data_IF_951922425556
#
_entry.id   IF_951922425556
#
_cell.length_a   1.000
_cell.length_b   1.000
_cell.length_c   1.000
_cell.angle_alpha   90.00
_cell.angle_beta   90.00
_cell.angle_gamma   90.00
#
_symmetry.space_group_name_H-M   'P 1'
#
loop_
_entity.id
_entity.type
_entity.pdbx_description
1 polymer ?
#
# COMPACT_ATOMS: atom_id res chain seq x y z
N UNK A 1 12.09 17.94 -0.94
CA UNK A 1 13.68 18.21 -0.90
C UNK A 1 14.24 16.93 -0.08
N UNK A 2 14.04 15.63 0.56
CA UNK A 2 14.65 14.42 1.00
C UNK A 2 15.17 14.93 1.96
N UNK A 3 14.57 15.78 2.79
CA UNK A 3 14.84 15.57 4.16
C UNK A 3 14.20 14.71 4.63
N UNK A 4 14.53 14.86 6.36
CA UNK A 4 13.80 13.29 7.01
C UNK A 4 13.62 13.95 8.59
N UNK A 5 12.33 13.48 9.08
CA UNK A 5 11.19 13.56 9.83
C UNK A 5 11.16 12.26 10.84
N UNK A 6 11.97 12.29 11.83
CA UNK A 6 11.14 11.20 13.32
C UNK A 6 10.38 11.44 14.22
N UNK A 7 9.81 10.81 14.50
CA UNK A 7 9.24 10.71 15.46
C UNK A 7 8.34 9.30 15.84
N UNK A 8 7.72 9.19 17.40
CA UNK A 8 7.61 8.28 18.14
C UNK A 8 8.45 7.82 19.09
N UNK A 9 8.58 6.47 19.33
CA UNK A 9 9.32 5.97 20.19
C UNK A 9 10.53 6.15 19.33
N UNK A 10 11.52 6.51 20.86
CA UNK A 10 13.35 6.49 20.41
C UNK A 10 13.66 5.00 21.57
N UNK A 11 13.07 4.04 22.16
CA UNK A 11 14.42 3.66 23.15
C UNK A 11 15.26 2.99 22.45
N UNK A 12 15.23 2.74 21.28
CA UNK A 12 16.71 2.28 20.61
C UNK A 12 17.68 2.71 20.03
N UNK A 13 17.05 3.84 19.42
CA UNK A 13 17.75 5.00 18.76
C UNK A 13 17.60 4.74 17.33
N UNK A 14 15.89 4.42 17.11
CA UNK A 14 15.25 4.45 15.69
C UNK A 14 14.71 5.79 15.11
N UNK A 15 14.82 6.59 16.11
CA UNK A 15 14.61 7.90 15.17
C UNK A 15 15.64 8.67 14.96
N UNK A 16 17.02 8.11 15.47
CA UNK A 16 18.33 8.89 14.21
C UNK A 16 18.85 10.28 15.50
N UNK A 17 18.18 10.73 16.10
CA UNK A 17 18.44 11.84 16.71
C UNK A 17 19.69 12.11 17.89
N UNK A 18 20.56 10.66 17.64
CA UNK A 18 21.52 10.90 18.48
C UNK A 18 21.30 10.82 20.22
N UNK A 19 19.91 10.37 20.50
CA UNK A 19 19.22 9.87 21.66
C UNK A 19 18.42 8.95 21.55
N UNK A 20 17.76 8.49 22.94
CA UNK A 20 17.02 7.28 23.18
C UNK A 20 15.60 7.99 23.60
N UNK A 21 15.43 9.11 23.85
CA UNK A 21 14.24 9.53 23.80
C UNK A 21 13.42 9.82 22.90
N UNK A 22 11.93 9.50 23.26
CA UNK A 22 10.69 9.56 22.49
C UNK A 22 10.83 11.07 21.99
N UNK A 23 10.24 11.15 20.69
CA UNK A 23 9.99 12.33 20.50
C UNK A 23 8.21 12.25 19.94
N UNK A 24 7.38 13.02 20.59
CA UNK A 24 6.17 13.59 20.67
C UNK A 24 5.91 14.19 19.06
N UNK A 25 6.49 15.27 18.62
CA UNK A 25 6.22 16.34 17.89
C UNK A 25 7.37 15.60 16.59
N UNK A 26 7.24 15.56 14.96
CA UNK A 26 8.15 15.63 14.27
C UNK A 26 9.44 16.23 14.50
N UNK A 27 10.48 15.58 14.67
CA UNK A 27 12.03 16.19 14.70
C UNK A 27 12.62 15.66 13.30
N UNK A 28 13.58 16.56 12.88
CA UNK A 28 14.47 16.69 11.46
C UNK A 28 15.57 15.45 11.94
N UNK A 29 16.02 14.42 11.55
CA UNK A 29 17.25 13.98 11.46
C UNK A 29 18.52 14.69 10.93
N UNK A 30 19.10 15.40 12.03
CA UNK A 30 20.16 16.42 11.25
C UNK A 30 21.47 15.79 10.80
N UNK A 31 22.10 15.03 11.18
CA UNK A 31 22.80 13.67 10.04
C UNK A 31 22.38 13.66 8.77
N UNK A 32 21.00 13.14 8.07
CA UNK A 32 20.75 13.41 6.89
C UNK A 32 20.95 14.52 5.99
N UNK A 33 21.00 15.43 7.35
CA UNK A 33 20.63 16.90 6.30
C UNK A 33 21.68 17.27 5.18
N UNK A 34 21.54 18.28 4.31
CA UNK A 34 22.21 18.02 2.84
C UNK A 34 21.95 16.60 1.93
N UNK A 35 21.55 15.87 2.49
CA UNK A 35 21.81 14.63 1.70
C UNK A 35 20.29 14.97 0.95
N UNK A 36 20.04 14.04 -0.11
CA UNK A 36 18.59 13.88 -1.24
C UNK A 36 18.17 12.45 -0.82
N UNK A 37 17.77 12.54 0.35
CA UNK A 37 16.89 10.68 0.74
C UNK A 37 16.34 10.36 -0.22
N UNK A 38 15.98 9.64 -0.54
CA UNK A 38 14.90 9.10 -1.86
C UNK A 38 14.12 8.01 -1.45
N UNK A 39 14.56 6.92 -0.66
CA UNK A 39 14.52 5.84 0.18
C UNK A 39 14.24 5.62 1.54
N UNK A 40 13.24 5.59 2.16
CA UNK A 40 13.42 4.71 3.89
C UNK A 40 12.51 3.93 3.83
N UNK A 41 13.00 2.63 5.08
CA UNK A 41 12.18 1.81 5.45
C UNK A 41 12.29 1.65 6.69
N UNK A 42 11.58 0.96 7.70
CA UNK A 42 11.62 0.88 9.28
C UNK A 42 11.20 -0.82 9.19
N UNK A 43 12.26 -1.03 10.47
CA UNK A 43 11.74 -2.75 10.88
C UNK A 43 11.14 -2.63 12.24
N UNK A 44 11.24 -3.44 13.01
CA UNK A 44 10.41 -3.17 14.11
C UNK A 44 11.04 -2.63 15.19
N UNK A 45 12.76 -2.06 15.38
CA UNK A 45 13.01 -0.93 16.33
C UNK A 45 14.17 -0.28 15.09
N UNK A 46 14.46 -0.46 14.21
CA UNK A 46 15.44 0.39 13.03
C UNK A 46 14.99 1.11 11.98
N UNK A 47 15.77 1.96 11.54
CA UNK A 47 15.36 2.55 10.30
C UNK A 47 16.46 2.40 9.26
N UNK A 48 15.94 2.84 8.00
CA UNK A 48 17.26 2.60 7.14
C UNK A 48 17.02 3.94 5.74
N UNK A 49 17.47 4.69 5.72
CA UNK A 49 17.64 5.63 4.50
C UNK A 49 18.38 4.88 3.35
N UNK A 50 18.07 5.78 2.45
CA UNK A 50 18.96 5.42 0.90
C UNK A 50 19.35 7.19 0.45
N UNK A 51 20.47 7.15 0.03
CA UNK A 51 21.26 8.36 -0.16
C UNK A 51 21.98 7.98 -1.98
N UNK A 52 21.13 8.12 -3.12
CA UNK A 52 21.38 7.74 -4.02
C UNK A 52 22.96 8.44 -4.75
N UNK A 53 23.19 9.65 -4.53
CA UNK A 53 24.18 11.07 -4.88
C UNK A 53 24.96 10.20 -4.26
N UNK A 54 25.26 9.47 -2.98
CA UNK A 54 26.25 9.06 -2.13
C UNK A 54 26.59 7.53 -2.68
N UNK A 55 25.40 6.65 -3.01
CA UNK A 55 25.62 5.45 -3.08
C UNK A 55 25.53 4.97 -1.44
N UNK A 56 25.10 5.88 -0.09
CA UNK A 56 25.25 5.57 1.08
C UNK A 56 23.97 4.95 1.39
N UNK A 57 23.77 3.68 1.79
CA UNK A 57 22.51 3.19 2.81
C UNK A 57 23.23 3.43 4.07
N UNK A 58 22.29 4.05 5.51
CA UNK A 58 22.37 4.70 6.56
C UNK A 58 21.20 3.87 7.70
N UNK A 59 21.66 3.43 8.23
CA UNK A 59 20.91 2.36 9.35
C UNK A 59 20.81 2.94 10.62
N UNK A 60 20.06 3.09 11.55
CA UNK A 60 19.84 3.66 13.00
C UNK A 60 18.62 2.44 13.96
N UNK A 61 18.91 2.55 14.92
CA UNK A 61 18.07 1.60 15.80
C UNK A 61 18.72 0.55 16.55
N UNK A 62 17.92 -0.51 16.99
CA UNK A 62 18.49 -2.01 17.85
C UNK A 62 19.35 -2.35 16.23
N UNK A 63 20.24 -2.58 16.58
CA UNK A 63 21.52 -3.54 16.45
C UNK A 63 21.66 -5.31 16.65
N UNK A 64 20.93 -5.39 17.61
CA UNK A 64 21.24 -6.63 18.54
C UNK A 64 21.19 -8.01 17.87
N UNK A 65 20.35 -8.04 16.17
CA UNK A 65 20.43 -9.11 15.56
C UNK A 65 21.65 -8.54 14.37
N UNK A 66 21.92 -7.59 14.01
CA UNK A 66 23.05 -7.33 13.43
C UNK A 66 22.00 -6.17 12.01
N UNK A 67 20.85 -6.26 12.28
CA UNK A 67 19.82 -5.56 11.17
C UNK A 67 20.45 -4.78 10.69
N UNK A 68 21.03 -3.92 11.38
CA UNK A 68 21.89 -2.20 10.98
C UNK A 68 22.82 -2.57 9.78
N UNK A 69 23.65 -3.95 9.33
CA UNK A 69 24.32 -4.11 8.68
C UNK A 69 25.54 -3.13 8.28
N UNK A 70 26.07 -2.91 9.93
CA UNK A 70 27.57 -2.02 10.39
C UNK A 70 28.78 -3.00 10.66
N UNK A 71 28.40 -3.99 10.44
CA UNK A 71 29.63 -4.96 10.53
C UNK A 71 29.65 -4.94 12.45
N UNK A 72 28.82 -4.77 12.95
CA UNK A 72 28.81 -4.97 14.75
C UNK A 72 27.15 -5.22 15.38
N UNK A 73 26.97 -5.75 16.21
CA UNK A 73 25.77 -6.11 16.63
C UNK A 73 24.98 -4.16 18.02
N UNK A 74 26.00 -3.89 17.89
CA UNK A 74 25.66 -2.31 18.42
C UNK A 74 24.12 -1.72 18.27
N UNK A 75 23.59 -1.19 18.75
CA UNK A 75 22.73 -0.21 18.27
C UNK A 75 22.96 0.90 17.82
N UNK A 76 22.72 1.54 17.11
CA UNK A 76 22.82 3.21 16.56
C UNK A 76 21.72 4.42 16.90
N UNK A 77 22.24 5.23 17.67
CA UNK A 77 21.37 6.46 18.19
C UNK A 77 21.35 7.58 16.93
N UNK A 78 22.51 7.16 16.00
CA UNK A 78 22.18 8.42 14.82
C UNK A 78 22.84 7.44 13.79
N UNK A 79 22.23 8.18 12.56
CA UNK A 79 22.51 7.52 11.29
C UNK A 79 23.85 7.08 10.97
N UNK A 80 23.86 5.73 10.84
CA UNK A 80 25.58 5.32 10.22
C UNK A 80 25.51 4.13 9.38
N UNK A 81 26.77 4.37 8.44
CA UNK A 81 26.38 3.85 7.11
C UNK A 81 26.44 2.25 7.33
N UNK A 82 26.00 1.49 6.41
CA UNK A 82 25.66 -0.03 6.58
C UNK A 82 27.43 0.25 5.45
N UNK A 83 27.78 -1.26 6.04
CA UNK A 83 29.22 -1.76 5.61
C UNK A 83 28.63 -2.50 4.40
N UNK A 84 29.37 -2.37 2.96
CA UNK A 84 29.46 -2.73 1.59
C UNK A 84 30.14 -1.76 0.75
N UNK A 85 30.02 -2.03 -0.69
CA UNK A 85 30.82 -1.27 -1.57
C UNK A 85 30.05 -0.91 -2.60
N UNK A 86 29.17 0.43 -1.75
CA UNK A 86 28.12 0.99 -2.68
C UNK A 86 28.26 2.26 -3.85
N UNK A 87 28.27 1.92 -4.60
CA UNK A 87 28.74 2.86 -6.09
C UNK A 87 27.08 3.82 -5.95
N UNK A 88 27.83 5.25 -5.92
CA UNK A 88 26.94 6.37 -6.01
C UNK A 88 25.96 5.82 -7.57
N UNK A 89 24.93 6.24 -7.52
CA UNK A 89 24.00 6.35 -8.44
C UNK A 89 24.29 7.71 -9.28
N UNK A 90 25.54 8.18 -10.60
CA UNK A 90 25.45 9.57 -11.26
C UNK A 90 25.84 8.66 -12.64
N UNK A 91 25.39 9.79 -14.28
CA UNK A 91 25.13 9.73 -14.88
C UNK A 91 26.69 9.47 -15.78
N UNK A 92 27.65 9.67 -14.76
CA UNK A 92 29.33 9.79 -14.92
C UNK A 92 29.88 8.92 -14.19
N UNK A 93 29.94 7.83 -13.77
CA UNK A 93 30.14 7.03 -12.69
C UNK A 93 30.87 6.23 -13.38
N UNK A 94 32.73 6.28 -12.99
CA UNK A 94 33.75 5.25 -13.62
C UNK A 94 33.70 4.15 -12.54
N UNK A 95 33.71 3.25 -13.17
CA UNK A 95 33.74 1.52 -12.82
C UNK A 95 35.21 1.75 -12.34
N UNK A 96 35.50 1.67 -11.54
CA UNK A 96 36.95 1.03 -10.62
C UNK A 96 37.84 -0.21 -11.29
N UNK A 97 38.73 0.07 -12.24
CA UNK A 97 39.41 -1.23 -12.71
C UNK A 97 39.60 -2.54 -11.87
N UNK A 98 39.56 -1.99 -10.57
CA UNK A 98 40.11 -2.94 -9.40
C UNK A 98 39.30 -4.23 -8.82
N UNK A 99 39.18 -5.16 -8.57
CA UNK A 99 38.66 -6.21 -8.62
C UNK A 99 37.69 -6.65 -6.82
N UNK A 100 37.63 -5.48 -6.39
CA UNK A 100 35.84 -5.29 -5.26
C UNK A 100 34.81 -5.52 -6.26
N UNK A 101 34.03 -6.29 -5.48
CA UNK A 101 32.57 -6.43 -6.15
C UNK A 101 31.77 -4.82 -5.49
N UNK A 102 31.72 -4.28 -6.36
CA UNK A 102 31.08 -3.10 -6.14
C UNK A 102 29.65 -3.43 -6.60
N UNK A 103 28.53 -2.26 -5.88
CA UNK A 103 27.40 -2.35 -5.96
C UNK A 103 26.63 -1.63 -6.00
N UNK A 104 25.23 -1.13 -6.91
CA UNK A 104 24.16 0.01 -7.20
C UNK A 104 23.23 -0.66 -6.49
N UNK A 105 22.60 0.22 -5.46
CA UNK A 105 21.26 0.61 -5.05
C UNK A 105 20.73 0.47 -6.09
N UNK A 106 18.91 -0.35 -5.85
CA UNK A 106 18.07 -0.24 -6.91
C UNK A 106 16.88 0.04 -4.94
N UNK A 107 16.56 -0.71 -4.76
CA UNK A 107 15.74 -0.51 -3.64
C UNK A 107 16.06 -1.27 -2.17
N UNK A 108 15.81 -0.46 -0.99
CA UNK A 108 16.10 -1.43 0.18
C UNK A 108 15.02 -1.97 0.60
N UNK A 109 14.67 -2.33 2.03
CA UNK A 109 13.72 -3.24 2.41
C UNK A 109 14.14 -3.40 3.72
N UNK A 110 12.73 -3.18 4.91
CA UNK A 110 13.32 -3.48 6.48
C UNK A 110 11.97 -4.02 6.92
N UNK A 111 12.56 -5.32 7.29
CA UNK A 111 10.75 -5.69 8.19
C UNK A 111 11.59 -5.94 9.63
N UNK A 112 10.82 -6.84 10.51
CA UNK A 112 10.82 -7.65 11.90
C UNK A 112 12.07 -6.71 12.33
N UNK A 113 13.02 -7.95 12.27
CA UNK A 113 14.89 -7.92 12.62
C UNK A 113 15.40 -8.22 11.34
N UNK A 114 15.38 -7.64 10.32
CA UNK A 114 15.74 -8.33 8.87
C UNK A 114 15.87 -6.53 8.05
N UNK A 115 17.05 -6.76 7.36
CA UNK A 115 17.19 -5.53 6.10
C UNK A 115 17.34 -6.04 5.06
N UNK A 116 17.31 -5.81 3.97
CA UNK A 116 17.44 -6.14 2.60
C UNK A 116 17.92 -5.41 1.57
N UNK A 117 19.17 -5.22 0.68
CA UNK A 117 19.04 -4.21 0.08
C UNK A 117 18.90 -4.89 -1.76
N UNK A 118 18.16 -4.60 -3.00
CA UNK A 118 18.47 -4.93 -3.92
C UNK A 118 19.17 -4.53 -4.71
N UNK A 119 19.80 -4.80 -5.01
CA UNK A 119 21.22 -4.44 -5.95
C UNK A 119 21.36 -4.83 -7.49
N UNK A 120 21.90 -3.98 -8.08
CA UNK A 120 22.86 -4.20 -9.40
C UNK A 120 24.28 -4.31 -9.53
N UNK A 121 24.91 -5.01 -10.59
CA UNK A 121 26.06 -4.75 -10.46
C UNK A 121 26.46 -3.11 -11.72
N UNK A 122 27.34 -2.67 -11.52
CA UNK A 122 27.76 -1.37 -12.47
C UNK A 122 27.76 -1.73 -14.03
N UNK A 123 27.88 -2.45 -14.30
CA UNK A 123 27.41 -2.95 -15.71
C UNK A 123 25.91 -2.48 -16.47
N UNK A 124 24.91 -3.15 -15.32
CA UNK A 124 23.39 -3.73 -15.19
C UNK A 124 22.40 -2.26 -14.56
N UNK A 125 23.65 -1.30 -14.49
CA UNK A 125 22.96 0.05 -13.43
C UNK A 125 21.68 0.32 -14.04
N UNK A 126 20.68 0.43 -13.17
CA UNK A 126 19.02 1.08 -14.07
C UNK A 126 19.38 2.02 -12.61
N UNK A 127 18.41 3.21 -12.67
CA UNK A 127 17.85 4.80 -11.72
C UNK A 127 17.42 3.89 -10.54
N UNK A 128 18.19 4.07 -9.60
CA UNK A 128 17.32 3.50 -8.13
C UNK A 128 15.48 4.47 -8.44
N UNK A 129 15.21 3.49 -6.78
CA UNK A 129 13.76 4.14 -6.79
C UNK A 129 13.69 5.28 -5.99
N UNK A 130 12.68 6.15 -6.22
CA UNK A 130 12.50 7.52 -5.89
C UNK A 130 11.63 8.12 -5.30
N UNK A 131 11.30 7.51 -4.03
CA UNK A 131 9.76 7.73 -3.58
C UNK A 131 9.39 8.82 -2.63
N UNK A 132 9.94 9.76 -3.26
CA UNK A 132 9.95 11.26 -3.19
C UNK A 132 8.48 11.82 -4.54
N UNK A 133 8.35 10.86 -5.67
CA UNK A 133 8.16 11.29 -6.51
C UNK A 133 6.98 10.18 -6.59
N UNK A 134 5.67 9.91 -6.31
CA UNK A 134 5.01 8.68 -6.44
C UNK A 134 4.60 8.40 -8.01
N UNK A 135 4.61 7.30 -8.16
CA UNK A 135 4.71 6.61 -9.43
C UNK A 135 3.39 7.02 -9.49
N UNK A 136 3.07 7.40 -11.33
CA UNK A 136 1.40 7.76 -11.22
C UNK A 136 0.77 6.38 -12.23
N UNK A 137 1.73 5.52 -12.02
CA UNK A 137 0.74 4.06 -12.44
C UNK A 137 0.75 3.04 -10.71
N UNK A 138 1.42 3.72 -10.02
CA UNK A 138 0.61 2.67 -8.58
C UNK A 138 -0.11 3.47 -7.45
N UNK A 139 -0.39 4.72 -7.81
CA UNK A 139 -1.27 5.63 -7.24
C UNK A 139 -2.43 4.90 -6.93
N UNK A 140 -3.37 4.90 -6.10
CA UNK A 140 -4.74 4.29 -5.90
C UNK A 140 -5.58 5.66 -6.80
N UNK A 141 -6.19 5.12 -7.92
CA UNK A 141 -6.78 6.23 -8.73
C UNK A 141 -8.30 6.65 -7.89
N UNK A 142 -7.94 7.95 -7.61
CA UNK A 142 -9.35 8.22 -6.98
C UNK A 142 -10.36 8.19 -8.09
N UNK A 143 -11.55 7.93 -8.07
CA UNK A 143 -12.65 8.07 -9.10
C UNK A 143 -13.08 9.67 -9.24
N UNK A 144 -12.48 9.91 -10.11
CA UNK A 144 -13.13 11.76 -10.10
C UNK A 144 -13.80 11.79 -11.81
N UNK A 145 -14.24 12.98 -11.87
CA UNK A 145 -14.76 12.97 -13.77
C UNK A 145 -14.00 12.95 -14.79
N UNK A 146 -12.81 13.50 -14.32
CA UNK A 146 -11.76 12.55 -15.17
C UNK A 146 -11.68 11.88 -15.45
N UNK A 147 -11.24 10.51 -14.28
CA UNK A 147 -11.54 8.91 -14.87
C UNK A 147 -12.35 8.65 -15.46
N UNK A 148 -13.36 9.06 -14.61
CA UNK A 148 -14.95 8.48 -15.64
C UNK A 148 -15.21 8.88 -16.66
N UNK A 149 -14.54 10.21 -17.32
CA UNK A 149 -14.45 10.36 -18.82
C UNK A 149 -13.70 9.85 -19.29
N UNK A 150 -12.60 9.49 -19.26
CA UNK A 150 -11.26 8.76 -19.53
C UNK A 150 -11.92 7.39 -19.54
N UNK A 151 -12.91 6.63 -18.65
CA UNK A 151 -13.33 5.51 -18.81
C UNK A 151 -14.20 5.46 -20.08
N UNK A 152 -15.06 6.39 -20.31
CA UNK A 152 -15.92 6.85 -21.35
C UNK A 152 -15.24 6.45 -22.98
N UNK A 153 -14.30 6.77 -22.88
CA UNK A 153 -13.27 7.16 -23.91
C UNK A 153 -12.80 5.71 -24.43
N UNK A 154 -13.14 4.35 -23.61
CA UNK A 154 -12.07 3.26 -24.18
C UNK A 154 -13.03 2.43 -24.98
N UNK A 155 -12.47 1.58 -25.96
CA UNK A 155 -13.32 0.40 -26.71
C UNK A 155 -13.95 -0.35 -25.48
N UNK A 156 -15.04 -0.81 -26.29
CA UNK A 156 -15.41 -2.11 -25.14
C UNK A 156 -14.87 -3.33 -24.81
N UNK A 157 -14.36 -3.50 -23.45
CA UNK A 157 -13.57 -5.44 -23.77
C UNK A 157 -12.66 -5.27 -22.72
N UNK A 158 -12.17 -4.42 -22.64
CA UNK A 158 -10.89 -4.46 -21.31
C UNK A 158 -10.93 -3.51 -20.49
N UNK A 159 -10.78 -3.77 -19.58
CA UNK A 159 -10.44 -2.83 -18.53
C UNK A 159 -9.08 -2.81 -18.36
N UNK A 160 -7.86 -1.99 -18.24
CA UNK A 160 -6.58 -1.86 -18.15
C UNK A 160 -6.26 -2.42 -17.17
N UNK A 161 -4.99 -3.27 -18.06
CA UNK A 161 -4.36 -4.32 -17.00
C UNK A 161 -3.64 -3.82 -15.79
N UNK A 162 -3.26 -2.64 -15.61
CA UNK A 162 -3.10 -1.51 -14.34
C UNK A 162 -4.08 -1.78 -13.29
N UNK A 163 -5.49 -2.06 -13.62
CA UNK A 163 -6.47 -2.45 -12.35
C UNK A 163 -5.87 -3.18 -10.82
N UNK A 164 -5.33 -4.00 -11.28
CA UNK A 164 -5.33 -5.53 -10.85
C UNK A 164 -4.10 -5.55 -9.56
N UNK A 165 -3.31 -4.46 -9.22
CA UNK A 165 -2.09 -4.47 -8.06
C UNK A 165 -2.11 -3.40 -7.39
N UNK A 166 -2.71 -3.09 -6.32
CA UNK A 166 -1.91 -2.70 -5.17
C UNK A 166 -2.88 -2.91 -3.32
N UNK A 167 -2.13 -3.00 -2.66
CA UNK A 167 -3.18 -3.20 -1.47
C UNK A 167 -2.56 -2.54 -0.15
N UNK A 168 -2.86 -0.81 -0.47
CA UNK A 168 -2.07 0.11 0.89
C UNK A 168 -3.44 -0.20 2.39
N UNK A 169 -3.15 -0.30 3.21
CA UNK A 169 -4.12 -0.54 4.28
C UNK A 169 -4.68 0.38 4.73
N UNK A 170 -5.73 1.00 4.74
CA UNK A 170 -6.21 2.38 5.27
C UNK A 170 -6.38 1.98 7.05
N UNK A 171 -6.54 3.02 7.31
CA UNK A 171 -5.98 2.99 8.69
C UNK A 171 -7.66 2.73 10.05
N UNK A 172 -7.71 1.35 9.41
CA UNK A 172 -8.52 0.82 10.26
C UNK A 172 -8.68 0.49 11.81
N UNK A 173 -9.66 1.12 12.59
CA UNK A 173 -9.87 0.62 13.55
C UNK A 173 -11.26 -0.15 13.98
N UNK A 174 -11.44 -0.80 15.44
CA UNK A 174 -12.66 -1.26 15.62
C UNK A 174 -13.90 -0.31 15.57
N UNK A 175 -13.74 0.93 15.47
CA UNK A 175 -14.67 1.72 15.32
C UNK A 175 -14.87 2.91 13.89
N UNK A 176 -13.77 2.92 13.38
CA UNK A 176 -13.57 3.24 12.16
C UNK A 176 -13.12 2.29 10.82
N UNK A 177 -14.18 1.73 10.06
CA UNK A 177 -13.98 0.81 8.84
C UNK A 177 -13.15 1.26 7.27
N UNK A 178 -12.51 2.71 7.73
CA UNK A 178 -11.53 3.30 6.39
C UNK A 178 -11.96 3.32 5.51
N UNK A 179 -13.71 3.09 5.47
CA UNK A 179 -14.19 3.48 4.03
C UNK A 179 -15.42 4.31 4.66
N UNK A 180 -15.34 5.14 3.36
CA UNK A 180 -16.10 6.79 3.41
C UNK A 180 -17.18 5.97 2.49
N UNK A 181 -18.51 5.60 3.18
CA UNK A 181 -19.74 4.98 2.64
C UNK A 181 -20.69 6.16 1.97
N UNK A 182 -20.31 7.44 1.88
CA UNK A 182 -21.30 8.24 1.01
C UNK A 182 -20.36 8.28 -0.09
N UNK A 183 -19.05 8.49 0.02
CA UNK A 183 -18.50 8.57 -1.37
C UNK A 183 -18.23 7.36 -1.93
N UNK A 184 -18.41 6.15 -1.38
CA UNK A 184 -18.30 5.03 -2.56
C UNK A 184 -20.25 4.53 -2.77
N UNK A 185 -20.66 5.37 -2.14
CA UNK A 185 -22.53 5.35 -2.61
C UNK A 185 -22.62 6.19 -3.59
N UNK A 186 -21.94 7.60 -3.98
CA UNK A 186 -21.94 8.76 -4.84
C UNK A 186 -21.06 8.25 -6.11
N UNK A 187 -20.14 7.40 -5.94
CA UNK A 187 -19.14 6.93 -7.21
C UNK A 187 -19.92 5.72 -7.89
N UNK A 188 -20.54 4.90 -6.98
CA UNK A 188 -21.39 3.98 -7.39
C UNK A 188 -22.58 4.60 -8.23
N UNK A 189 -23.06 5.46 -7.77
CA UNK A 189 -24.05 6.29 -9.17
C UNK A 189 -23.87 6.91 -9.72
N UNK A 190 -22.63 7.58 -9.94
CA UNK A 190 -22.11 7.67 -10.93
C UNK A 190 -21.55 7.44 -11.66
N UNK A 191 -21.42 5.89 -11.83
CA UNK A 191 -20.58 4.72 -12.72
C UNK A 191 -22.18 4.13 -13.37
N UNK A 192 -23.12 4.09 -12.12
CA UNK A 192 -24.34 3.08 -13.15
C UNK A 192 -25.63 3.98 -13.40
N UNK A 193 -25.14 5.24 -14.22
CA UNK A 193 -25.80 5.83 -14.73
C UNK A 193 -26.64 5.14 -15.89
N UNK A 194 -28.05 5.47 -16.31
CA UNK A 194 -29.19 5.48 -17.55
C UNK A 194 -28.27 5.64 -18.89
N UNK A 195 -27.64 6.91 -18.76
CA UNK A 195 -26.87 7.46 -19.89
C UNK A 195 -25.65 6.88 -20.76
N UNK A 196 -24.92 5.32 -19.35
CA UNK A 196 -24.17 4.90 -19.76
C UNK A 196 -24.16 3.12 -19.45
N UNK A 197 -25.32 2.97 -19.85
CA UNK A 197 -26.18 1.91 -19.65
C UNK A 197 -25.19 0.07 -20.11
N UNK A 198 -24.03 0.72 -21.14
CA UNK A 198 -22.92 -0.34 -21.42
C UNK A 198 -21.84 -0.86 -20.28
N UNK A 199 -21.44 0.42 -19.70
CA UNK A 199 -20.73 0.55 -18.17
C UNK A 199 -21.43 -0.06 -17.51
N UNK A 200 -22.80 -0.01 -17.02
CA UNK A 200 -23.82 -0.87 -15.94
C UNK A 200 -23.65 -1.94 -16.31
N UNK A 201 -23.99 -2.81 -17.46
CA UNK A 201 -23.47 -3.79 -18.36
C UNK A 201 -22.28 -4.60 -17.78
N UNK A 202 -21.46 -4.29 -17.91
CA UNK A 202 -20.27 -4.95 -17.92
C UNK A 202 -19.68 -4.79 -16.29
N UNK A 203 -19.85 -3.45 -15.42
CA UNK A 203 -19.96 -4.15 -14.21
C UNK A 203 -20.82 -5.37 -13.58
N UNK A 204 -22.49 -4.80 -14.30
CA UNK A 204 -22.99 -6.25 -13.48
C UNK A 204 -22.11 -7.85 -13.76
N UNK A 205 -22.21 -7.73 -15.48
CA UNK A 205 -21.55 -8.90 -15.58
C UNK A 205 -19.94 -9.33 -15.11
N UNK A 206 -19.40 -8.69 -14.50
CA UNK A 206 -17.80 -8.80 -13.72
C UNK A 206 -18.28 -8.55 -12.56
N UNK A 207 -18.99 -8.46 -11.55
CA UNK A 207 -19.64 -8.80 -10.27
C UNK A 207 -20.46 -10.09 -10.38
N UNK A 208 -21.01 -10.37 -11.31
CA UNK A 208 -21.88 -12.34 -11.38
C UNK A 208 -20.65 -12.82 -11.47
N UNK A 209 -19.97 -12.84 -12.89
CA UNK A 209 -18.82 -13.70 -13.19
C UNK A 209 -17.49 -14.02 -12.45
N UNK A 210 -17.05 -12.76 -12.04
CA UNK A 210 -15.68 -12.86 -11.40
C UNK A 210 -16.16 -12.53 -9.61
N UNK A 211 -16.52 -11.71 -9.63
CA UNK A 211 -16.59 -11.14 -8.15
C UNK A 211 -16.90 -12.42 -6.71
N UNK A 212 -18.09 -11.96 -7.30
CA UNK A 212 -19.43 -13.03 -6.09
C UNK A 212 -18.71 -14.46 -6.18
N UNK A 213 -19.01 -14.85 -7.11
CA UNK A 213 -18.63 -16.42 -7.02
C UNK A 213 -16.88 -16.69 -6.28
N UNK A 214 -16.27 -16.06 -6.73
CA UNK A 214 -14.93 -15.92 -5.44
C UNK A 214 -14.87 -15.27 -3.97
N UNK A 215 -15.99 -14.83 -3.68
CA UNK A 215 -16.60 -13.98 -2.05
C UNK A 215 -15.74 -15.80 -1.41
N UNK A 216 -15.25 -15.18 -0.24
CA UNK A 216 -14.69 -16.91 0.41
C UNK A 216 -15.60 -16.56 1.64
N UNK A 217 -15.79 -17.75 2.78
CA UNK A 217 -15.94 -17.38 4.06
C UNK A 217 -15.09 -17.26 4.88
N UNK A 218 -13.64 -17.90 4.74
CA UNK A 218 -12.46 -16.86 5.46
C UNK A 218 -11.77 -16.06 4.99
N UNK A 219 -11.94 -14.96 5.20
CA UNK A 219 -11.32 -13.90 5.02
C UNK A 219 -9.56 -13.33 5.40
N UNK A 220 -9.34 -13.27 3.91
CA UNK A 220 -7.83 -12.84 4.42
C UNK A 220 -6.96 -12.28 5.18
N UNK A 221 -8.00 -10.67 5.08
CA UNK A 221 -7.84 -9.80 5.71
C UNK A 221 -9.04 -8.97 6.67
N UNK A 222 -8.55 -7.97 7.06
CA UNK A 222 -9.89 -6.84 7.17
C UNK A 222 -10.37 -6.17 6.23
N UNK A 223 -9.61 -5.75 4.94
CA UNK A 223 -9.56 -5.20 3.84
C UNK A 223 -10.10 -5.77 3.28
N UNK A 224 -10.16 -6.87 3.08
CA UNK A 224 -11.35 -7.81 2.58
C UNK A 224 -13.11 -7.76 2.99
N UNK A 225 -12.95 -6.80 4.26
CA UNK A 225 -14.62 -6.84 4.85
C UNK A 225 -15.09 -5.57 3.91
N UNK A 226 -13.64 -4.62 3.89
CA UNK A 226 -14.66 -3.66 2.93
C UNK A 226 -15.52 -3.74 1.88
N UNK A 227 -15.02 -4.85 0.86
CA UNK A 227 -15.71 -5.42 0.20
C UNK A 227 -17.35 -5.70 -0.14
N UNK A 228 -17.45 -6.34 1.23
CA UNK A 228 -18.98 -7.02 1.94
C UNK A 228 -19.61 -5.35 2.21
N UNK A 229 -18.87 -4.44 2.90
CA UNK A 229 -19.51 -3.32 3.59
C UNK A 229 -20.03 -2.40 2.05
N UNK A 230 -19.56 -2.09 0.45
CA UNK A 230 -19.55 -1.18 -0.18
C UNK A 230 -20.10 -1.62 -1.13
N UNK A 231 -19.96 -2.96 -1.49
CA UNK A 231 -21.23 -3.66 -2.62
C UNK A 231 -22.74 -3.18 -2.32
N UNK A 232 -22.66 -3.65 -1.26
CA UNK A 232 -23.80 -3.19 -1.13
C UNK A 232 -24.65 -1.64 -1.38
N UNK A 233 -23.97 -0.87 -1.36
CA UNK A 233 -24.45 0.64 -2.25
C UNK A 233 -24.39 0.63 -3.48
N UNK A 234 -23.61 -0.21 -4.57
CA UNK A 234 -23.88 -0.44 -5.99
C UNK A 234 -25.50 -0.90 -6.03
N UNK A 235 -26.40 0.42 -6.95
CA UNK A 235 -27.20 0.28 -7.18
C UNK A 235 -27.86 -1.06 -8.17
N UNK A 236 -26.99 -1.38 -8.86
CA UNK A 236 -26.86 -2.72 -9.23
C UNK A 236 -27.91 -4.06 -8.27
N UNK A 237 -27.50 -3.72 -7.02
CA UNK A 237 -27.79 -4.62 -6.04
C UNK A 237 -28.85 -4.50 -5.38
N UNK A 238 -30.16 -3.06 -5.82
CA UNK A 238 -31.21 -2.93 -5.12
C UNK A 238 -32.25 -3.51 -6.18
N UNK A 239 -31.57 -3.54 -7.62
CA UNK A 239 -32.60 -3.30 -8.96
C UNK A 239 -32.96 -5.22 -9.06
N UNK A 240 -34.42 -5.48 -8.93
CA UNK A 240 -35.00 -6.29 -9.08
C UNK A 240 -34.33 -7.71 -9.98
N UNK A 241 -34.07 -6.64 -11.02
CA UNK A 241 -33.63 -7.54 -12.13
C UNK A 241 -32.32 -8.26 -12.01
N UNK A 242 -31.64 -7.91 -11.16
CA UNK A 242 -30.29 -8.68 -10.80
C UNK A 242 -30.29 -9.70 -9.53
N UNK A 243 -31.13 -9.45 -9.13
CA UNK A 243 -31.32 -10.03 -7.43
C UNK A 243 -30.85 -11.51 -7.49
N UNK A 244 -31.47 -12.52 -8.33
CA UNK A 244 -30.71 -13.64 -8.92
C UNK A 244 -29.16 -14.19 -9.20
N UNK A 245 -29.02 -12.58 -9.85
CA UNK A 245 -27.77 -13.33 -10.47
C UNK A 245 -26.32 -12.37 -9.29
N UNK A 246 -26.86 -11.06 -8.74
CA UNK A 246 -25.84 -10.64 -8.04
C UNK A 246 -26.33 -10.94 -6.32
N UNK A 247 -28.03 -10.20 -6.10
CA UNK A 247 -28.29 -9.85 -4.64
C UNK A 247 -28.29 -10.95 -3.54
N UNK A 248 -29.08 -12.27 -4.25
CA UNK A 248 -29.39 -13.21 -3.58
C UNK A 248 -27.79 -14.30 -3.40
N UNK A 249 -26.95 -14.35 -4.28
CA UNK A 249 -25.78 -15.23 -4.32
C UNK A 249 -24.31 -14.11 -3.24
N UNK A 250 -24.52 -12.76 -3.26
CA UNK A 250 -24.12 -12.06 -2.21
C UNK A 250 -24.02 -12.50 -0.82
N UNK A 251 -25.69 -12.52 -0.75
CA UNK A 251 -26.43 -12.18 0.70
C UNK A 251 -25.91 -13.81 1.03
N UNK A 252 -25.84 -15.04 0.24
CA UNK A 252 -25.49 -16.08 -0.04
C UNK A 252 -24.09 -16.22 0.76
N UNK A 253 -22.96 -15.63 -0.10
CA UNK A 253 -21.69 -15.55 0.71
C UNK A 253 -21.00 -14.91 1.80
N UNK A 254 -22.56 -13.98 2.18
CA UNK A 254 -22.43 -13.26 3.35
C UNK A 254 -22.30 -14.38 4.93
N UNK A 255 -23.90 -14.86 4.58
CA UNK A 255 -24.60 -15.55 5.35
C UNK A 255 -23.18 -16.81 5.72
N UNK A 256 -22.30 -17.34 4.85
CA UNK A 256 -21.52 -18.07 4.91
C UNK A 256 -20.02 -18.08 5.55
N UNK A 257 -20.05 -16.76 6.01
CA UNK A 257 -18.85 -16.10 6.90
C UNK A 257 -18.37 -16.59 7.96
N UNK A 258 -17.30 -16.50 8.49
CA UNK A 258 -17.40 -17.02 9.84
C UNK A 258 -17.47 -16.44 10.64
N UNK A 259 -17.60 -16.67 11.84
CA UNK A 259 -18.03 -15.87 12.96
C UNK A 259 -17.82 -14.53 13.38
N UNK A 260 -15.84 -14.38 13.29
CA UNK A 260 -15.39 -13.08 13.60
C UNK A 260 -15.75 -12.26 12.89
N UNK A 261 -15.79 -12.46 11.36
CA UNK A 261 -16.04 -11.73 10.07
C UNK A 261 -17.37 -11.20 10.58
N UNK A 262 -18.32 -11.94 10.24
CA UNK A 262 -19.89 -11.71 10.45
C UNK A 262 -20.05 -10.82 11.97
N UNK A 263 -19.59 -10.71 12.62
CA UNK A 263 -19.54 -9.87 13.83
C UNK A 263 -19.35 -9.02 13.65
N UNK A 264 -18.39 -8.17 13.07
CA UNK A 264 -17.84 -7.05 12.62
C UNK A 264 -18.80 -6.30 11.52
N UNK A 265 -19.74 -7.34 10.44
CA UNK A 265 -20.59 -6.87 9.74
C UNK A 265 -21.58 -6.57 10.01
N UNK A 266 -22.31 -7.52 10.63
CA UNK A 266 -23.46 -7.37 11.57
C UNK A 266 -23.75 -6.02 12.45
N UNK A 267 -22.50 -5.25 13.24
CA UNK A 267 -22.41 -4.26 13.55
C UNK A 267 -23.08 -2.82 12.96
N UNK A 268 -22.65 -3.04 11.65
CA UNK A 268 -22.49 -2.27 10.40
C UNK A 268 -24.17 -2.24 9.39
N UNK A 269 -24.32 -3.42 9.40
CA UNK A 269 -25.25 -3.30 7.99
C UNK A 269 -26.77 -3.12 8.38
N UNK A 270 -26.66 -2.40 8.48
CA UNK A 270 -28.62 -1.93 8.21
C UNK A 270 -29.02 -3.28 7.26
N UNK A 271 -28.03 -3.37 5.90
CA UNK A 271 -28.62 -4.18 4.99
C UNK A 271 -28.92 -5.86 4.99
N UNK A 272 -29.04 -5.95 6.09
CA UNK A 272 -29.80 -7.29 6.94
C UNK A 272 -31.17 -7.13 6.82
N UNK A 273 -31.48 -5.58 7.07
CA UNK A 273 -33.40 -5.85 6.76
C UNK A 273 -33.86 -5.55 5.62
N UNK A 274 -33.10 -5.03 4.51
CA UNK A 274 -33.25 -5.00 3.13
C UNK A 274 -33.01 -6.80 2.71
N UNK A 275 -32.08 -7.25 2.97
CA UNK A 275 -31.76 -8.39 2.07
C UNK A 275 -32.70 -9.95 2.81
N UNK A 276 -33.10 -9.44 4.21
CA UNK A 276 -34.04 -9.83 5.18
C UNK A 276 -35.87 -10.04 4.29
N UNK A 277 -36.24 -8.55 4.22
CA UNK A 277 -36.95 -8.27 3.38
C UNK A 277 -37.29 -8.71 1.95
N UNK A 278 -36.19 -9.30 1.22
CA UNK A 278 -35.99 -9.69 -0.16
C UNK A 278 -35.89 -11.36 -0.25
N UNK A 279 -35.43 -12.02 0.91
CA UNK A 279 -35.45 -13.24 0.96
C UNK A 279 -37.01 -13.72 1.65
N UNK A 280 -37.40 -12.88 2.46
CA UNK A 280 -38.70 -13.23 3.06
C UNK A 280 -40.00 -13.01 1.98
#
# INVERSE_FOLDING_TARGET
>A
EGGVFTFGAGGYGQLGHNSTSHEINPRKVFELMGSLVTQITCGRQHTTAFVPSSGRIYSFGLGGNGQLGTGTTSNRKSPFTVKGNWLPYSTQCLIPADSEQYYCVKRIFSGGDQSFAHYFYPQNMVPPDDFRYPDLLKQIWTVNEAFIQRLLTFPSGRLPVEIANNDDHYKTSVRFSGVDMNAARLLFHKLIQPDHAHISQQVAASLEKNLIPKLSSSLPDVEALRLYLTLPECPLMSDANNFTTLAIPFGTAILKLEKAPLKVLGKKLNFFLTLKRILE
#
